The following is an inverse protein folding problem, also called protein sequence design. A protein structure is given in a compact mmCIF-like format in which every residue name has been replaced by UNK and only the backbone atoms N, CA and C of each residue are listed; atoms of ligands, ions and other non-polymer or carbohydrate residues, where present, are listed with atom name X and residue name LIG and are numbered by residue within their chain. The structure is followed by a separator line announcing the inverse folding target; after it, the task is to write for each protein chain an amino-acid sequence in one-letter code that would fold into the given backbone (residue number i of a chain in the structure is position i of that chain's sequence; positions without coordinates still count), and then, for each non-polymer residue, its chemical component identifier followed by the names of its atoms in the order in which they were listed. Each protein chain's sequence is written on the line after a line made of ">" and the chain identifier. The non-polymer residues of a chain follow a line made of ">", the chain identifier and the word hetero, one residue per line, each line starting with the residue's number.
data_IF_068184794092
#
_entry.id   IF_068184794092
#
_cell.length_a   1.000
_cell.length_b   1.000
_cell.length_c   1.000
_cell.angle_alpha   90.00
_cell.angle_beta   90.00
_cell.angle_gamma   90.00
#
_symmetry.space_group_name_H-M   'P 1'
#
loop_
_entity.id
_entity.type
_entity.pdbx_description
1 polymer ?
#
# COMPACT_ATOMS: atom_id res chain seq x y z
N UNK A 1 21.96 4.26 2.27
CA UNK A 1 21.52 4.54 1.00
C UNK A 1 20.44 5.60 0.69
N UNK A 2 19.79 6.00 1.12
CA UNK A 2 18.92 7.40 1.36
C UNK A 2 19.80 8.97 1.50
N UNK A 3 20.84 9.05 2.41
CA UNK A 3 21.65 10.07 2.26
C UNK A 3 22.37 10.15 0.95
N UNK A 4 22.82 8.73 0.32
CA UNK A 4 24.08 8.61 -0.83
C UNK A 4 23.25 9.56 -1.73
N UNK A 5 22.18 9.69 -2.13
CA UNK A 5 21.24 10.07 -3.55
C UNK A 5 20.45 10.78 -2.91
N UNK A 6 20.79 12.27 -3.30
CA UNK A 6 19.57 13.69 -2.97
C UNK A 6 18.53 13.98 -3.61
N UNK A 7 18.49 13.33 -5.20
CA UNK A 7 17.66 13.60 -6.29
C UNK A 7 16.35 12.61 -5.54
N UNK A 8 16.95 11.07 -5.12
CA UNK A 8 15.57 10.40 -4.48
C UNK A 8 15.12 10.57 -3.15
N UNK A 9 16.18 11.24 -2.29
CA UNK A 9 15.23 11.89 -1.02
C UNK A 9 14.44 13.25 -1.19
N UNK A 10 14.61 13.74 -2.16
CA UNK A 10 13.74 14.88 -3.00
C UNK A 10 12.24 14.07 -3.13
N UNK A 11 12.53 13.44 -4.21
CA UNK A 11 10.85 12.59 -4.88
C UNK A 11 10.02 11.58 -3.02
N UNK A 12 11.11 11.47 -2.89
CA UNK A 12 10.29 10.64 -1.53
C UNK A 12 9.89 11.84 -0.68
N UNK A 13 10.02 12.80 -0.32
CA UNK A 13 9.31 14.02 0.22
C UNK A 13 8.28 14.27 -0.60
N UNK A 14 8.85 14.64 -1.93
CA UNK A 14 7.20 15.30 -2.61
C UNK A 14 6.03 14.59 -2.44
N UNK A 15 6.12 13.10 -2.15
CA UNK A 15 5.33 11.72 -2.31
C UNK A 15 4.24 11.98 -1.17
N UNK A 16 5.78 11.69 0.36
CA UNK A 16 5.11 12.30 1.96
C UNK A 16 4.24 13.24 1.77
N UNK A 17 4.53 14.64 0.97
CA UNK A 17 4.21 15.65 1.21
C UNK A 17 2.52 15.70 0.71
N UNK A 18 2.76 15.01 -0.52
CA UNK A 18 1.34 14.76 -1.38
C UNK A 18 0.22 14.10 -0.39
N UNK A 19 0.76 12.97 0.49
CA UNK A 19 0.01 12.20 1.49
C UNK A 19 -0.52 12.60 2.38
N UNK A 20 0.23 13.61 2.91
CA UNK A 20 0.03 14.54 4.18
C UNK A 20 -1.10 15.70 3.46
N UNK A 21 -1.16 15.91 2.66
CA UNK A 21 -2.02 17.14 2.01
C UNK A 21 -3.27 16.45 1.55
N UNK A 22 -3.26 15.35 1.14
CA UNK A 22 -4.26 13.90 0.89
C UNK A 22 -5.21 13.83 2.25
N UNK A 23 -4.81 13.72 3.35
CA UNK A 23 -4.53 13.13 4.58
C UNK A 23 -4.70 11.66 4.94
N UNK A 24 -3.85 11.07 3.92
CA UNK A 24 -3.40 9.76 3.94
C UNK A 24 -2.23 9.17 4.85
N UNK A 25 -1.37 10.01 5.22
CA UNK A 25 -0.52 9.52 6.46
C UNK A 25 -0.80 10.96 7.41
N UNK A 26 -0.51 10.87 8.15
CA UNK A 26 -0.18 11.92 9.85
C UNK A 26 1.22 11.87 10.41
N UNK A 27 1.94 13.02 10.38
CA UNK A 27 3.32 12.80 11.04
C UNK A 27 3.19 11.77 12.96
N UNK A 28 4.70 10.93 12.77
CA UNK A 28 4.29 10.24 13.47
C UNK A 28 5.98 10.17 14.94
N UNK A 29 5.97 10.60 15.98
CA UNK A 29 7.41 10.31 16.47
C UNK A 29 8.39 8.96 16.29
N UNK A 30 9.98 9.45 15.39
CA UNK A 30 10.37 8.80 14.99
C UNK A 30 10.94 7.54 15.61
N UNK A 31 10.85 6.37 14.71
CA UNK A 31 11.86 4.95 14.68
C UNK A 31 11.98 4.27 13.50
N UNK A 32 11.71 4.07 12.67
CA UNK A 32 11.80 2.90 11.74
C UNK A 32 12.08 3.47 10.05
N UNK A 33 13.49 3.33 9.52
CA UNK A 33 13.10 3.64 8.10
C UNK A 33 14.29 2.81 7.70
N UNK A 34 14.20 2.23 6.77
CA UNK A 34 15.06 1.39 5.97
C UNK A 34 15.09 0.99 4.17
N UNK A 35 15.84 1.66 3.51
CA UNK A 35 15.64 1.36 2.03
C UNK A 35 15.86 0.78 0.93
N UNK A 36 15.26 0.14 -0.29
CA UNK A 36 15.97 -0.84 -1.21
C UNK A 36 14.79 -0.28 -2.65
N UNK A 37 15.11 -0.76 -3.29
CA UNK A 37 15.38 0.26 -5.08
C UNK A 37 14.16 -0.72 -5.98
N UNK A 38 13.73 0.41 -6.66
CA UNK A 38 13.38 0.35 -7.96
C UNK A 38 11.80 1.58 -7.83
N UNK A 39 11.52 2.12 -9.09
CA UNK A 39 10.31 2.83 -9.56
C UNK A 39 9.91 3.38 -8.20
N UNK A 40 10.00 4.49 -8.36
CA UNK A 40 9.97 5.09 -6.62
C UNK A 40 8.38 4.71 -5.86
N UNK A 41 7.82 3.93 -5.34
CA UNK A 41 6.91 4.24 -4.17
C UNK A 41 7.21 4.10 -3.20
N UNK A 42 6.46 4.48 -2.03
CA UNK A 42 6.32 4.30 -0.68
C UNK A 42 6.24 3.04 -0.38
N UNK A 43 6.83 2.23 0.64
CA UNK A 43 6.45 1.26 1.12
C UNK A 43 6.67 0.82 1.96
N UNK A 44 5.15 0.93 3.43
CA UNK A 44 5.35 0.93 4.54
C UNK A 44 5.74 -1.02 5.09
N UNK A 45 7.20 -1.04 5.63
CA UNK A 45 7.11 -2.23 5.95
C UNK A 45 6.35 -2.37 7.31
N UNK A 46 5.26 -3.30 7.37
CA UNK A 46 4.00 -3.73 8.61
C UNK A 46 5.15 -5.26 8.94
N UNK A 47 6.17 -5.70 8.37
CA UNK A 47 7.30 -7.07 8.99
C UNK A 47 8.59 -6.08 9.76
N UNK A 48 8.55 -5.61 9.82
CA UNK A 48 9.53 -4.81 10.47
C UNK A 48 9.56 -4.92 11.96
N UNK A 49 10.68 -5.66 12.67
CA UNK A 49 10.95 -6.05 14.39
C UNK A 49 11.67 -5.16 15.01
N UNK A 50 11.32 -4.31 15.97
CA UNK A 50 12.48 -3.87 17.02
C UNK A 50 12.26 -4.76 18.20
N UNK A 51 12.73 -3.95 19.32
CA UNK A 51 12.23 -4.92 20.62
C UNK A 51 10.47 -5.56 21.19
N UNK A 52 9.90 -5.34 19.98
CA UNK A 52 8.61 -5.41 19.63
C UNK A 52 7.99 -6.14 18.56
N UNK A 53 7.07 -7.60 18.39
CA UNK A 53 6.61 -7.78 17.60
C UNK A 53 6.09 -6.94 16.47
N UNK A 54 6.07 -7.30 15.18
CA UNK A 54 5.70 -6.39 13.60
C UNK A 54 4.39 -6.57 13.80
N UNK A 55 3.90 -4.91 13.41
CA UNK A 55 2.18 -4.83 12.81
C UNK A 55 1.48 -6.32 12.14
N UNK A 56 2.45 -6.94 11.46
CA UNK A 56 1.89 -8.21 11.00
C UNK A 56 1.69 -9.29 12.00
N UNK A 57 2.70 -9.34 12.87
CA UNK A 57 2.28 -10.57 14.44
C UNK A 57 1.45 -10.18 15.14
N UNK A 58 1.03 -8.79 14.76
CA UNK A 58 -0.35 -8.38 15.82
C UNK A 58 -2.09 -8.25 15.34
N UNK A 59 -1.84 -8.27 14.09
CA UNK A 59 -2.77 -8.34 13.18
C UNK A 59 -3.66 -9.79 13.18
N UNK A 60 -4.93 -10.20 13.41
CA UNK A 60 -5.43 -11.25 13.21
C UNK A 60 -6.38 -11.28 11.84
N UNK A 61 -6.18 -12.07 10.80
CA UNK A 61 -5.77 -11.83 9.00
C UNK A 61 -7.34 -12.22 9.12
N UNK A 62 -8.32 -12.53 10.14
CA UNK A 62 -9.62 -12.88 9.43
C UNK A 62 -10.05 -13.78 8.27
N UNK A 63 -11.30 -14.29 8.16
CA UNK A 63 -11.81 -14.87 7.09
C UNK A 63 -11.73 -14.21 5.39
N UNK A 64 -11.14 -15.11 4.76
CA UNK A 64 -11.21 -14.74 3.48
C UNK A 64 -12.62 -13.89 2.73
N UNK A 65 -12.78 -12.80 2.15
CA UNK A 65 -13.67 -12.12 1.68
C UNK A 65 -14.08 -11.85 0.35
N UNK A 66 -12.62 -12.61 -0.36
CA UNK A 66 -12.69 -12.31 -1.80
C UNK A 66 -13.86 -13.68 -2.42
N UNK A 67 -14.15 -13.32 -3.67
CA UNK A 67 -15.35 -14.42 -4.13
C UNK A 67 -14.13 -14.83 -5.29
N UNK A 68 -14.45 -16.41 -5.33
CA UNK A 68 -13.43 -17.14 -6.43
C UNK A 68 -13.54 -16.48 -7.23
N UNK A 69 -12.22 -15.99 -8.26
CA UNK A 69 -11.82 -15.94 -9.30
C UNK A 69 -12.87 -16.50 -10.73
N UNK A 70 -12.29 -18.24 -10.83
CA UNK A 70 -13.28 -19.05 -11.33
C UNK A 70 -14.79 -18.25 -11.47
N UNK A 71 -15.66 -18.11 -10.33
CA UNK A 71 -17.24 -17.56 -9.96
C UNK A 71 -17.15 -16.45 -10.88
N UNK A 72 -15.91 -15.11 -10.47
CA UNK A 72 -16.29 -14.52 -10.98
C UNK A 72 -16.35 -14.55 -13.13
N UNK A 73 -15.56 -14.99 -13.48
CA UNK A 73 -15.18 -15.14 -15.12
C UNK A 73 -15.91 -15.70 -15.76
N UNK A 74 -17.05 -16.92 -14.57
CA UNK A 74 -17.86 -17.38 -15.56
C UNK A 74 -18.94 -16.43 -15.64
N UNK A 75 -19.52 -15.35 -14.65
CA UNK A 75 -20.71 -14.76 -14.46
C UNK A 75 -20.10 -13.20 -16.12
N UNK A 76 -19.03 -13.31 -15.51
CA UNK A 76 -18.21 -12.19 -16.65
C UNK A 76 -18.70 -12.65 -18.20
N UNK A 77 -18.61 -13.88 -18.17
CA UNK A 77 -19.18 -14.03 -19.70
C UNK A 77 -19.89 -14.46 -20.20
N UNK A 78 -21.15 -14.78 -19.14
CA UNK A 78 -22.52 -15.33 -19.24
C UNK A 78 -23.39 -14.46 -20.17
N UNK A 79 -22.84 -13.25 -20.74
CA UNK A 79 -23.68 -12.20 -21.47
C UNK A 79 -22.60 -11.97 -22.44
N UNK A 80 -22.88 -11.11 -23.99
CA UNK A 80 -22.33 -10.99 -25.06
C UNK A 80 -21.48 -9.30 -24.67
N UNK A 81 -21.79 -9.17 -23.88
CA UNK A 81 -21.37 -7.64 -22.94
C UNK A 81 -20.54 -7.16 -21.83
N UNK A 82 -19.50 -7.36 -21.70
CA UNK A 82 -18.90 -7.10 -20.03
C UNK A 82 -18.16 -6.16 -20.12
N UNK A 83 -18.33 -4.87 -18.81
CA UNK A 83 -18.05 -3.94 -18.74
C UNK A 83 -17.07 -4.51 -17.56
N UNK A 84 -15.62 -3.59 -17.43
CA UNK A 84 -14.69 -3.72 -16.36
C UNK A 84 -14.20 -2.26 -16.18
N UNK A 85 -13.46 -1.89 -15.04
CA UNK A 85 -12.96 -0.96 -14.97
C UNK A 85 -12.05 -1.17 -13.60
N UNK A 86 -11.16 0.07 -13.60
CA UNK A 86 -10.18 -0.07 -12.28
C UNK A 86 -10.79 1.01 -11.33
N UNK A 87 -10.49 0.95 -10.06
CA UNK A 87 -10.75 1.62 -9.17
C UNK A 87 -9.36 2.33 -8.45
N UNK A 88 -8.56 2.92 -9.03
CA UNK A 88 -7.69 3.83 -8.58
C UNK A 88 -7.53 3.72 -7.13
N UNK A 89 -6.31 3.42 -6.51
CA UNK A 89 -6.12 3.89 -4.87
C UNK A 89 -7.51 3.19 -4.19
N UNK A 90 -8.02 1.91 -4.43
CA UNK A 90 -9.12 1.36 -3.93
C UNK A 90 -8.74 1.15 -1.96
N UNK A 91 -7.58 0.43 -1.89
CA UNK A 91 -7.68 0.64 -0.60
C UNK A 91 -7.62 2.18 0.41
N UNK A 92 -7.36 2.96 -0.13
CA UNK A 92 -7.42 4.79 0.49
C UNK A 92 -8.99 4.93 0.51
N UNK A 93 -9.68 4.39 0.31
CA UNK A 93 -11.49 4.87 -0.31
C UNK A 93 -11.76 4.24 1.07
N UNK A 94 -11.53 3.37 1.53
CA UNK A 94 -12.17 3.17 2.90
C UNK A 94 -11.62 4.03 4.22
N UNK A 95 -13.20 4.37 4.85
CA UNK A 95 -12.97 4.98 5.81
C UNK A 95 -12.78 4.25 7.46
#
# INVERSE_FOLDING_TARGET
>A
RLKDTPDLLEKYDAIIREQLDLGIVVPVDDSMISPSTTKVRIVYNATAKADSPSLNDCLHTGPSLHRKIFEILVRFRAYPVALASDIEKAFLMIQ
#
